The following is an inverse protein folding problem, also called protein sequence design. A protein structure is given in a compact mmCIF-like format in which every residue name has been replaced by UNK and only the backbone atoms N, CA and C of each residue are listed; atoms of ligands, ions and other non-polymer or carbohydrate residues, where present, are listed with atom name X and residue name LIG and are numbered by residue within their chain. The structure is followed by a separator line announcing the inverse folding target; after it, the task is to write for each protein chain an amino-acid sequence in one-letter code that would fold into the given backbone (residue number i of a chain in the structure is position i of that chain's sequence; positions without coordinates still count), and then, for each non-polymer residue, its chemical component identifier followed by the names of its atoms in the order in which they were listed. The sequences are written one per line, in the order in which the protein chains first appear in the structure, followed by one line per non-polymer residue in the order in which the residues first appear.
data_IF_648681780471
#
_entry.id   IF_648681780471
#
_cell.length_a   1.000
_cell.length_b   1.000
_cell.length_c   1.000
_cell.angle_alpha   90.00
_cell.angle_beta   90.00
_cell.angle_gamma   90.00
#
_symmetry.space_group_name_H-M   'P 1'
#
loop_
_entity.id
_entity.type
_entity.pdbx_description
1 polymer ?
#
# COMPACT_ATOMS: atom_id res chain seq x y z
N UNK A 1 7.76 -1.28 3.66
CA UNK A 1 8.16 -2.45 5.29
C UNK A 1 6.60 -3.11 5.29
N UNK A 2 7.56 -4.50 5.60
CA UNK A 2 6.23 -5.77 5.67
C UNK A 2 7.01 -6.74 6.86
N UNK A 3 5.89 -6.91 8.01
CA UNK A 3 6.23 -8.01 8.33
C UNK A 3 7.18 -9.13 8.11
N UNK A 4 7.52 -10.36 8.83
CA UNK A 4 7.87 -11.91 9.08
C UNK A 4 7.99 -12.35 7.76
N UNK A 5 6.49 -12.27 7.32
CA UNK A 5 6.50 -13.17 6.08
C UNK A 5 6.65 -12.52 4.88
N UNK A 6 6.49 -11.29 4.83
CA UNK A 6 7.06 -10.23 3.11
C UNK A 6 8.33 -10.81 3.02
N UNK A 7 7.68 -10.71 1.38
CA UNK A 7 8.87 -11.42 -0.06
C UNK A 7 8.87 -10.49 -0.82
N UNK A 8 8.35 -9.58 -1.00
CA UNK A 8 8.14 -8.83 -2.20
C UNK A 8 7.49 -7.43 -2.23
N UNK A 9 7.64 -5.97 -2.53
CA UNK A 9 6.70 -5.10 -2.40
C UNK A 9 7.59 -4.21 -2.89
N UNK A 10 6.43 -3.79 -3.87
CA UNK A 10 6.80 -2.44 -4.56
C UNK A 10 5.93 -1.10 -4.21
N UNK A 11 5.85 -0.08 -4.81
CA UNK A 11 5.28 1.03 -4.98
C UNK A 11 4.88 1.74 -6.26
N UNK A 12 4.28 1.63 -7.48
CA UNK A 12 4.07 2.46 -8.58
C UNK A 12 3.79 3.97 -8.72
N UNK A 13 3.93 4.80 -9.77
CA UNK A 13 2.82 5.45 -9.71
C UNK A 13 2.24 5.38 -10.64
N UNK A 14 1.22 5.68 -10.67
CA UNK A 14 -0.09 5.45 -11.79
C UNK A 14 -0.45 6.92 -12.16
N UNK A 15 -0.19 7.14 -13.50
CA UNK A 15 -0.68 8.66 -14.25
C UNK A 15 -1.45 8.31 -15.51
N UNK A 16 -2.62 8.47 -15.85
CA UNK A 16 -3.83 8.56 -16.71
C UNK A 16 -3.55 6.88 -16.87
N UNK A 17 -4.10 5.69 -15.98
CA UNK A 17 -4.34 4.55 -16.14
C UNK A 17 -2.47 3.68 -16.56
N UNK A 18 -1.73 4.56 -15.93
CA UNK A 18 -0.58 3.86 -16.89
C UNK A 18 0.89 4.22 -16.00
N UNK A 19 1.25 2.90 -15.48
CA UNK A 19 2.53 3.12 -13.78
C UNK A 19 3.45 3.29 -15.56
N UNK A 20 4.13 4.85 -14.46
CA UNK A 20 5.31 5.37 -14.67
C UNK A 20 6.53 4.92 -14.39
N UNK A 21 6.63 4.94 -13.32
CA UNK A 21 7.63 4.53 -12.40
C UNK A 21 7.36 3.89 -11.01
N UNK A 22 8.45 3.23 -10.93
CA UNK A 22 8.85 2.49 -9.25
C UNK A 22 9.13 4.05 -8.48
N UNK A 23 8.27 4.11 -7.18
CA UNK A 23 9.20 5.09 -6.19
C UNK A 23 9.83 3.51 -5.36
N UNK A 24 9.39 3.05 -5.30
CA UNK A 24 10.24 1.42 -4.32
C UNK A 24 10.02 0.30 -5.21
N UNK A 25 11.28 -0.68 -5.57
CA UNK A 25 10.79 -2.44 -6.12
C UNK A 25 12.04 -2.95 -4.81
N UNK A 26 11.52 -4.01 -4.30
CA UNK A 26 11.90 -5.06 -3.29
C UNK A 26 11.36 -6.09 -3.58
N UNK A 27 12.27 -7.06 -4.95
CA UNK A 27 11.90 -8.28 -5.19
C UNK A 27 12.14 -9.52 -4.35
N UNK A 28 13.06 -9.07 -3.54
CA UNK A 28 13.36 -9.98 -2.22
C UNK A 28 14.00 -9.31 -1.48
N UNK A 29 12.63 -9.16 -0.95
CA UNK A 29 12.58 -8.04 0.45
C UNK A 29 13.22 -9.01 1.66
N UNK A 30 13.60 -8.65 2.80
CA UNK A 30 13.88 -9.37 4.10
C UNK A 30 13.23 -8.49 5.12
N UNK A 31 12.57 -8.86 6.24
CA UNK A 31 12.19 -8.32 7.11
C UNK A 31 13.37 -7.48 8.20
N UNK A 32 14.52 -8.19 8.38
CA UNK A 32 15.68 -7.65 9.06
C UNK A 32 16.87 -6.81 8.50
N UNK A 33 16.05 -6.29 7.24
CA UNK A 33 16.77 -5.67 6.10
C UNK A 33 15.84 -3.89 5.74
N UNK A 34 15.52 -3.34 6.62
CA UNK A 34 14.85 -2.14 6.31
C UNK A 34 15.54 -1.20 6.88
N UNK A 35 15.40 -0.30 5.94
CA UNK A 35 16.12 1.34 5.60
C UNK A 35 15.91 2.05 4.75
N UNK A 36 16.01 3.36 4.44
CA UNK A 36 15.43 4.41 3.36
C UNK A 36 16.05 4.16 2.46
N UNK A 37 15.45 3.83 1.49
CA UNK A 37 16.00 3.90 -0.03
C UNK A 37 15.98 4.81 -0.81
N UNK A 38 16.91 5.55 -1.02
CA UNK A 38 16.96 7.11 -1.80
C UNK A 38 16.99 6.81 -3.26
N UNK A 39 16.13 7.50 -4.00
CA UNK A 39 15.46 7.60 -5.37
C UNK A 39 16.46 7.75 -5.94
N UNK A 40 17.26 7.16 -7.00
CA UNK A 40 18.18 7.67 -7.92
C UNK A 40 18.11 9.06 -8.35
N UNK A 41 16.78 9.29 -8.80
CA UNK A 41 16.37 10.80 -9.26
C UNK A 41 15.57 11.01 -8.48
N UNK A 42 14.62 12.30 -8.21
CA UNK A 42 13.64 12.44 -7.77
C UNK A 42 12.61 13.10 -8.71
N UNK A 43 11.44 11.98 -8.34
CA UNK A 43 10.28 11.95 -8.90
C UNK A 43 9.48 12.90 -8.24
N UNK A 44 9.14 13.71 -9.63
CA UNK A 44 7.93 14.41 -9.58
C UNK A 44 6.19 13.69 -9.44
N UNK A 45 5.43 14.09 -8.42
CA UNK A 45 4.18 13.98 -8.37
C UNK A 45 3.14 15.26 -8.81
N UNK A 46 2.25 15.02 -9.43
CA UNK A 46 0.87 15.51 -9.82
C UNK A 46 -0.28 15.42 -9.11
N UNK A 47 -1.29 16.54 -8.95
CA UNK A 47 -2.51 15.86 -8.52
C UNK A 47 -3.03 15.11 -9.61
N UNK A 48 -3.90 13.70 -9.45
CA UNK A 48 -4.05 13.07 -9.86
C UNK A 48 -3.32 11.75 -10.22
N UNK A 49 -2.32 12.04 -9.74
CA UNK A 49 -1.67 10.49 -9.63
C UNK A 49 -2.21 9.95 -8.85
N UNK A 50 -1.80 8.17 -8.72
CA UNK A 50 -2.44 7.18 -7.85
C UNK A 50 -0.96 6.18 -7.68
N UNK A 51 -1.35 5.83 -6.37
CA UNK A 51 0.23 4.97 -6.06
C UNK A 51 -0.44 3.39 -5.61
N UNK A 52 0.28 2.62 -6.50
CA UNK A 52 -0.42 1.30 -6.27
C UNK A 52 0.85 0.83 -5.54
N UNK A 53 0.62 0.37 -4.34
CA UNK A 53 1.15 -0.55 -3.49
C UNK A 53 1.01 -1.76 -3.54
N UNK A 54 1.92 -2.82 -3.65
CA UNK A 54 1.79 -4.56 -3.71
C UNK A 54 3.02 -5.09 -3.09
N UNK A 55 2.12 -5.74 -2.11
CA UNK A 55 3.01 -6.49 -0.94
C UNK A 55 2.92 -8.41 -1.35
N UNK A 56 3.62 -9.10 -1.15
CA UNK A 56 3.70 -10.42 -1.47
C UNK A 56 4.22 -11.27 -0.34
N UNK A 57 3.69 -11.76 0.04
CA UNK A 57 3.55 -12.87 1.61
C UNK A 57 3.99 -14.49 1.45
N UNK A 58 4.56 -15.17 2.32
CA UNK A 58 4.93 -16.45 2.06
C UNK A 58 4.66 -16.92 3.33
N UNK A 59 3.14 -17.44 3.19
CA UNK A 59 2.96 -17.87 4.65
C UNK A 59 2.63 -19.68 4.68
N UNK A 60 4.10 -20.19 3.62
CA UNK A 60 4.51 -22.02 3.83
C UNK A 60 4.11 -22.55 5.51
N UNK A 61 4.81 -21.40 6.09
CA UNK A 61 5.47 -21.78 7.24
C UNK A 61 4.74 -21.50 8.33
N UNK A 62 3.50 -21.47 8.07
CA UNK A 62 2.29 -20.95 8.78
C UNK A 62 1.16 -22.02 8.84
N UNK A 63 0.76 -22.45 9.77
CA UNK A 63 -0.39 -23.48 10.15
C UNK A 63 -1.83 -22.39 10.02
N UNK A 64 -1.88 -21.33 10.52
CA UNK A 64 -2.85 -20.15 10.97
C UNK A 64 -3.23 -18.94 10.32
N UNK A 65 -4.51 -18.90 10.08
CA UNK A 65 -4.18 -17.37 9.05
C UNK A 65 -3.50 -16.08 9.71
N UNK A 66 -2.85 -15.42 9.33
CA UNK A 66 -1.96 -14.16 9.39
C UNK A 66 -2.92 -12.84 8.77
N UNK A 67 -3.19 -12.40 10.09
CA UNK A 67 -4.25 -10.91 9.71
C UNK A 67 -3.41 -9.53 9.60
N UNK A 68 -3.84 -8.84 9.08
CA UNK A 68 -3.22 -7.25 8.98
C UNK A 68 -3.12 -6.65 10.33
N UNK A 69 -2.27 -6.32 11.11
CA UNK A 69 -2.24 -5.22 12.28
C UNK A 69 -0.42 -4.94 12.71
N UNK A 70 -0.42 -4.38 13.98
CA UNK A 70 0.99 -4.27 14.43
C UNK A 70 1.50 -5.05 15.25
N UNK A 71 1.15 -6.19 15.72
CA UNK A 71 1.62 -7.15 16.99
C UNK A 71 2.63 -7.88 15.76
N UNK A 72 3.64 -8.15 16.06
CA UNK A 72 5.08 -9.56 15.39
C UNK A 72 4.45 -10.97 14.92
N UNK A 73 2.98 -10.61 15.06
CA UNK A 73 2.00 -12.08 14.57
C UNK A 73 1.45 -11.80 13.38
N UNK A 74 1.24 -10.37 13.36
CA UNK A 74 -0.04 -9.51 12.58
C UNK A 74 0.96 -9.36 10.63
N UNK A 75 0.49 -9.25 9.99
CA UNK A 75 1.18 -8.05 8.56
C UNK A 75 0.93 -6.86 8.75
N UNK A 76 2.37 -6.27 7.84
CA UNK A 76 1.67 -4.94 7.20
C UNK A 76 2.16 -4.65 5.76
N UNK A 77 1.08 -3.86 5.57
CA UNK A 77 1.77 -3.67 3.86
C UNK A 77 2.48 -1.79 3.60
N UNK A 78 3.13 -1.64 3.91
CA UNK A 78 3.45 0.07 4.65
C UNK A 78 4.70 0.89 3.14
N UNK A 79 4.24 1.71 2.74
CA UNK A 79 5.07 2.31 2.32
C UNK A 79 5.59 3.69 3.02
N UNK A 80 6.97 4.19 3.56
CA UNK A 80 6.91 5.04 3.77
C UNK A 80 7.81 5.86 3.35
N UNK A 81 7.49 7.09 2.80
CA UNK A 81 7.69 7.64 1.42
C UNK A 81 7.92 9.18 1.89
N UNK A 82 9.56 9.74 2.53
CA UNK A 82 10.02 11.10 2.16
C UNK A 82 9.38 11.92 0.95
N UNK A 83 8.91 13.04 1.10
CA UNK A 83 8.61 14.12 -0.16
C UNK A 83 8.43 15.60 0.44
N UNK A 84 8.67 16.72 -0.44
CA UNK A 84 8.70 17.79 -0.32
C UNK A 84 8.50 18.75 -1.71
N UNK A 85 7.64 19.33 -0.96
CA UNK A 85 7.53 20.26 0.11
C UNK A 85 6.24 19.38 0.57
N UNK A 86 6.31 20.19 1.54
CA UNK A 86 5.57 19.18 3.01
C UNK A 86 4.05 20.11 2.74
N UNK A 87 2.92 18.86 2.79
CA UNK A 87 1.41 19.24 2.60
C UNK A 87 0.81 19.09 3.87
N UNK A 88 0.50 20.25 4.37
CA UNK A 88 -0.38 20.41 5.55
C UNK A 88 -1.43 19.30 6.40
N UNK A 89 -2.14 18.90 4.83
CA UNK A 89 -3.31 17.92 5.21
C UNK A 89 -3.14 16.40 5.10
N UNK A 90 -1.09 16.28 4.52
CA UNK A 90 -1.47 14.58 4.31
C UNK A 90 -0.07 13.75 4.74
N UNK A 91 -0.66 13.13 5.71
CA UNK A 91 0.22 12.42 6.84
C UNK A 91 0.38 11.16 6.61
N UNK A 92 -0.90 10.11 6.03
CA UNK A 92 -1.24 8.87 5.52
C UNK A 92 -2.57 8.94 4.55
N UNK A 93 -1.88 7.80 3.74
CA UNK A 93 -3.17 7.54 2.67
C UNK A 93 -2.92 6.20 3.34
N UNK A 94 -4.17 5.43 3.00
CA UNK A 94 -4.19 4.03 2.97
C UNK A 94 -5.34 3.37 2.04
N UNK A 95 -5.73 2.35 1.84
CA UNK A 95 -7.16 1.67 1.22
C UNK A 95 -7.19 0.43 1.77
N UNK A 96 -8.60 0.40 2.28
CA UNK A 96 -9.08 -0.98 2.81
C UNK A 96 -10.35 -1.10 2.27
N UNK A 97 -10.65 -2.52 2.20
CA UNK A 97 -11.71 -3.04 1.48
C UNK A 97 -13.46 -2.27 2.18
N UNK A 98 -14.04 -2.17 1.48
CA UNK A 98 -15.45 -1.89 2.18
C UNK A 98 -15.74 -2.66 3.47
N UNK A 99 -16.11 -1.89 4.31
CA UNK A 99 -16.18 -2.89 5.79
C UNK A 99 -17.94 -3.78 5.60
N UNK A 100 -18.43 -3.31 4.76
CA UNK A 100 -19.87 -3.50 4.58
C UNK A 100 -20.30 -4.61 3.78
N UNK A 101 -19.50 -4.59 2.58
CA UNK A 101 -18.96 -5.91 1.44
C UNK A 101 -18.47 -7.17 2.35
N UNK A 102 -17.37 -6.35 2.94
CA UNK A 102 -16.74 -7.51 4.05
C UNK A 102 -17.55 -8.35 4.90
N UNK A 103 -18.20 -7.78 6.01
CA UNK A 103 -19.69 -8.45 6.75
C UNK A 103 -20.30 -9.14 5.94
N UNK A 104 -20.32 -8.46 5.19
CA UNK A 104 -21.76 -9.37 4.24
C UNK A 104 -20.77 -10.85 3.36
N UNK A 105 -19.83 -10.65 3.26
CA UNK A 105 -18.89 -12.19 2.74
C UNK A 105 -18.85 -13.25 3.71
N UNK A 106 -18.68 -12.66 5.17
CA UNK A 106 -18.72 -13.25 6.07
C UNK A 106 -19.87 -13.77 6.78
N UNK A 107 -21.24 -13.27 6.73
CA UNK A 107 -22.23 -13.41 6.63
C UNK A 107 -22.22 -12.85 8.69
N UNK A 108 -21.58 -11.82 9.03
CA UNK A 108 -21.52 -11.19 10.48
C UNK A 108 -22.65 -9.78 10.62
N UNK A 109 -23.28 -9.44 11.47
CA UNK A 109 -23.98 -8.62 11.83
C UNK A 109 -23.49 -7.73 12.89
N UNK A 110 -23.63 -6.45 12.33
CA UNK A 110 -22.77 -5.11 13.16
C UNK A 110 -23.53 -5.62 15.00
N UNK A 111 -22.80 -4.72 15.67
CA UNK A 111 -21.52 -4.62 15.95
C UNK A 111 -20.57 -5.46 16.10
N UNK A 112 -19.12 -5.24 14.93
CA UNK A 112 -17.94 -5.74 14.69
C UNK A 112 -17.55 -6.33 15.82
N UNK A 113 -17.02 -7.15 16.19
CA UNK A 113 -15.73 -7.83 17.12
C UNK A 113 -14.25 -8.84 16.65
N UNK A 114 -13.55 -7.62 16.76
CA UNK A 114 -12.53 -8.20 16.13
C UNK A 114 -12.06 -9.53 16.54
N UNK A 115 -12.09 -9.85 17.73
CA UNK A 115 -11.35 -10.97 18.37
C UNK A 115 -11.97 -12.27 18.07
N UNK A 116 -13.45 -11.97 17.73
CA UNK A 116 -14.54 -13.00 17.15
C UNK A 116 -14.47 -12.85 15.61
N UNK A 117 -13.98 -12.19 14.73
CA UNK A 117 -13.66 -12.69 13.61
C UNK A 117 -12.70 -13.42 13.41
N UNK A 118 -11.33 -13.07 13.93
CA UNK A 118 -10.01 -13.79 14.01
C UNK A 118 -10.59 -15.23 14.44
N UNK A 119 -11.06 -15.50 15.43
CA UNK A 119 -11.01 -16.52 15.62
C UNK A 119 -11.91 -17.71 14.99
N UNK A 120 -12.99 -16.93 13.87
CA UNK A 120 -14.00 -17.31 13.08
C UNK A 120 -13.07 -17.86 11.85
N UNK A 121 -12.14 -17.10 11.64
CA UNK A 121 -11.11 -16.76 10.44
C UNK A 121 -10.17 -18.08 10.67
N UNK A 122 -9.78 -18.14 11.85
CA UNK A 122 -8.78 -19.19 12.30
C UNK A 122 -9.74 -20.61 11.97
N UNK A 123 -10.62 -20.85 12.67
CA UNK A 123 -11.43 -21.71 12.45
C UNK A 123 -11.73 -22.47 11.11
N UNK A 124 -11.54 -21.69 10.13
CA UNK A 124 -11.97 -22.27 8.60
C UNK A 124 -10.68 -23.11 8.44
N UNK A 125 -10.91 -24.26 7.64
CA UNK A 125 -10.07 -24.62 6.80
C UNK A 125 -9.90 -24.27 5.05
N UNK A 126 -8.60 -23.76 4.89
CA UNK A 126 -8.29 -23.11 3.83
C UNK A 126 -7.70 -24.06 2.53
N UNK A 127 -9.33 -24.35 1.92
CA UNK A 127 -8.77 -24.98 0.75
C UNK A 127 -8.43 -24.22 -0.34
N UNK A 128 -7.73 -24.74 -1.35
CA UNK A 128 -7.51 -23.87 -2.56
C UNK A 128 -8.53 -23.27 -3.23
N UNK A 129 -9.56 -23.76 -3.78
CA UNK A 129 -10.89 -23.11 -4.19
C UNK A 129 -11.32 -21.90 -2.58
N UNK A 130 -11.29 -22.12 -1.91
CA UNK A 130 -11.47 -21.25 -0.50
C UNK A 130 -10.66 -19.81 -0.95
N UNK A 131 -9.26 -20.41 -1.01
CA UNK A 131 -8.36 -19.20 -1.50
C UNK A 131 -8.66 -18.23 -3.02
N UNK A 132 -8.80 -19.42 -3.69
CA UNK A 132 -9.31 -18.38 -4.83
C UNK A 132 -10.66 -17.68 -4.92
N UNK A 133 -11.49 -17.91 -4.10
CA UNK A 133 -12.81 -17.58 -4.23
C UNK A 133 -12.65 -15.89 -2.93
N UNK A 134 -11.55 -16.40 -2.12
CA UNK A 134 -11.41 -14.54 -1.33
C UNK A 134 -10.10 -13.86 -1.91
N UNK A 135 -9.40 -14.39 -3.06
CA UNK A 135 -8.35 -13.56 -4.25
C UNK A 135 -9.36 -13.17 -4.81
N UNK A 136 -10.76 -13.67 -5.18
CA UNK A 136 -11.26 -12.67 -6.08
C UNK A 136 -12.18 -12.20 -5.67
N UNK A 137 -12.93 -12.09 -4.59
CA UNK A 137 -13.66 -11.11 -3.48
C UNK A 137 -12.26 -10.02 -3.07
N UNK A 138 -11.66 -10.27 -3.03
CA UNK A 138 -10.91 -9.20 -2.88
C UNK A 138 -10.27 -8.34 -3.78
N UNK A 139 -9.91 -8.79 -5.34
CA UNK A 139 -10.06 -8.38 -6.63
C UNK A 139 -10.79 -7.16 -6.71
N UNK A 140 -12.70 -7.55 -6.71
CA UNK A 140 -13.53 -7.28 -7.22
C UNK A 140 -14.59 -6.39 -6.15
N UNK A 141 -14.57 -6.19 -4.45
CA UNK A 141 -15.03 -5.52 -3.76
C UNK A 141 -14.65 -4.04 -3.49
N UNK A 142 -15.63 -3.06 -3.56
CA UNK A 142 -15.36 -1.83 -3.34
C UNK A 142 -14.49 -1.54 -2.48
N UNK A 143 -13.51 -0.54 -2.15
CA UNK A 143 -12.77 -0.11 -1.49
C UNK A 143 -12.69 1.47 -0.69
N UNK A 144 -12.14 2.02 0.12
CA UNK A 144 -12.52 3.07 0.77
C UNK A 144 -10.82 3.59 0.45
N UNK A 145 -10.13 4.71 0.01
CA UNK A 145 -9.15 5.36 0.22
C UNK A 145 -9.22 6.16 1.69
N UNK A 146 -8.68 5.75 2.92
CA UNK A 146 -8.63 7.13 3.70
C UNK A 146 -7.18 8.09 3.85
N UNK A 147 -7.47 8.99 4.12
CA UNK A 147 -6.46 10.37 3.73
C UNK A 147 -6.31 11.59 4.49
N UNK A 148 -5.17 11.79 4.89
CA UNK A 148 -5.61 13.14 5.85
C UNK A 148 -4.19 13.22 7.09
N UNK A 149 -5.20 13.96 8.04
CA UNK A 149 -4.79 13.94 9.64
C UNK A 149 -5.75 13.87 10.36
N UNK A 150 -6.20 13.51 11.19
CA UNK A 150 -6.83 13.17 12.45
C UNK A 150 -6.88 14.78 12.86
N UNK A 151 -8.30 15.34 13.77
CA UNK A 151 -9.33 14.58 13.12
C UNK A 151 -10.20 14.53 12.04
N UNK A 152 -9.52 15.09 11.17
CA UNK A 152 -9.98 15.75 9.45
C UNK A 152 -9.40 14.62 8.31
N UNK A 153 -9.66 13.40 9.07
CA UNK A 153 -9.82 12.00 7.66
C UNK A 153 -10.68 12.22 6.50
N UNK A 154 -9.79 12.08 5.31
CA UNK A 154 -10.87 11.95 4.06
C UNK A 154 -11.05 10.73 3.34
N UNK A 155 -12.62 10.21 2.86
CA UNK A 155 -12.66 9.07 2.63
C UNK A 155 -13.07 8.85 1.54
N UNK A 156 -12.54 8.27 0.62
CA UNK A 156 -12.87 8.48 -0.76
C UNK A 156 -13.21 6.93 -1.16
N UNK A 157 -14.97 6.22 -1.58
CA UNK A 157 -14.83 5.02 -2.19
C UNK A 157 -14.23 4.69 -3.68
N UNK A 158 -13.34 3.70 -3.84
CA UNK A 158 -13.22 3.16 -4.79
C UNK A 158 -13.99 2.23 -4.84
N UNK A 159 -14.29 1.71 -6.69
CA UNK A 159 -15.42 0.42 -6.94
C UNK A 159 -14.49 -0.68 -7.01
N UNK A 160 -12.93 -0.94 -7.22
CA UNK A 160 -12.50 -1.52 -7.05
C UNK A 160 -10.66 -1.69 -8.02
N UNK A 161 -9.61 -2.62 -7.17
CA UNK A 161 -8.57 -3.01 -7.70
C UNK A 161 -8.34 -1.90 -9.06
N UNK A 162 -7.91 -0.55 -9.37
CA UNK A 162 -7.79 -0.11 -10.38
C UNK A 162 -6.61 -1.01 -11.20
N UNK A 163 -7.42 -0.90 -12.67
CA UNK A 163 -6.67 -1.54 -13.53
C UNK A 163 -5.60 -0.65 -14.14
N UNK A 164 -4.47 -1.05 -14.62
CA UNK A 164 -3.73 0.06 -15.11
C UNK A 164 -2.80 -0.55 -16.18
N UNK A 165 -1.87 -0.07 -17.27
CA UNK A 165 -0.73 -0.75 -18.15
C UNK A 165 0.00 -0.61 -17.27
N UNK A 166 0.68 -1.49 -16.95
CA UNK A 166 1.81 -1.91 -16.01
C UNK A 166 3.13 -1.52 -16.97
N UNK A 167 4.27 -1.38 -16.16
CA UNK A 167 5.31 -1.19 -16.52
C UNK A 167 6.19 -2.45 -16.99
N UNK A 168 7.07 -2.83 -17.51
CA UNK A 168 8.39 -3.50 -18.86
C UNK A 168 8.69 -3.77 -17.29
N UNK A 169 8.84 -5.21 -16.82
CA UNK A 169 9.39 -6.24 -15.82
C UNK A 169 10.94 -5.52 -15.85
N UNK A 170 11.23 -5.22 -14.81
CA UNK A 170 12.51 -4.27 -14.93
C UNK A 170 14.14 -5.80 -14.47
N UNK A 171 14.19 -6.60 -15.29
CA UNK A 171 14.90 -7.35 -15.43
C UNK A 171 16.29 -7.21 -14.79
N UNK A 172 16.92 -7.23 -13.54
CA UNK A 172 17.78 -6.98 -13.37
C UNK A 172 19.10 -8.10 -13.99
N UNK A 173 19.49 -7.90 -14.58
CA UNK A 173 20.85 -8.68 -15.54
C UNK A 173 21.80 -8.46 -14.59
N UNK A 174 22.66 -9.03 -13.61
CA UNK A 174 23.63 -8.88 -12.89
C UNK A 174 24.95 -8.70 -14.18
N UNK A 175 24.71 -7.38 -14.12
CA UNK A 175 26.03 -6.79 -14.85
C UNK A 175 27.30 -7.48 -14.25
N UNK A 176 27.92 -8.21 -15.19
CA UNK A 176 29.33 -8.90 -14.73
C UNK A 176 30.31 -7.39 -14.89
N UNK A 177 30.56 -6.00 -13.75
CA UNK A 177 31.32 -5.24 -14.16
C UNK A 177 32.78 -6.08 -13.48
N UNK A 178 33.16 -5.51 -14.94
CA UNK A 178 34.88 -6.41 -14.34
C UNK A 178 35.43 -4.81 -13.63
N UNK A 179 36.22 -4.90 -12.50
CA UNK A 179 36.45 -3.76 -12.18
C UNK A 179 37.28 -3.11 -12.95
N UNK A 180 36.88 -1.73 -13.23
CA UNK A 180 37.72 -0.44 -13.35
C UNK A 180 36.99 0.34 -14.97
N UNK A 181 36.28 1.22 -14.59
CA UNK A 181 35.88 2.49 -15.47
C UNK A 181 35.10 2.94 -14.83
N UNK A 182 35.12 4.20 -14.49
CA UNK A 182 34.05 5.64 -14.08
C UNK A 182 34.26 6.47 -15.23
N UNK A 183 32.43 6.47 -15.81
CA UNK A 183 32.51 8.02 -16.31
C UNK A 183 32.36 8.59 -15.53
N UNK A 184 32.91 9.82 -15.55
CA UNK A 184 32.28 11.11 -15.33
C UNK A 184 31.64 11.66 -16.08
N UNK A 185 30.72 12.66 -16.09
CA UNK A 185 30.59 14.04 -16.04
C UNK A 185 29.03 14.45 -16.10
N UNK A 186 28.98 15.57 -15.46
CA UNK A 186 27.93 16.59 -14.85
C UNK A 186 27.74 17.19 -15.25
N UNK A 187 26.31 17.29 -15.85
CA UNK A 187 25.81 18.76 -16.69
C UNK A 187 24.66 19.31 -16.04
N UNK A 188 24.62 20.48 -15.76
CA UNK A 188 23.80 21.46 -14.85
C UNK A 188 23.03 22.24 -15.94
N UNK A 189 21.59 21.88 -15.81
CA UNK A 189 20.99 23.12 -16.25
C UNK A 189 20.10 23.98 -15.02
N UNK A 190 19.78 25.26 -15.02
CA UNK A 190 19.23 25.95 -13.58
C UNK A 190 17.66 26.53 -14.45
N UNK A 191 16.97 26.62 -12.96
CA UNK A 191 16.13 27.54 -12.61
C UNK A 191 14.97 28.02 -13.42
N UNK A 192 13.57 27.86 -12.74
CA UNK A 192 12.17 28.23 -13.44
C UNK A 192 11.39 28.48 -12.08
N UNK A 193 11.30 29.44 -11.92
CA UNK A 193 10.37 30.12 -10.48
C UNK A 193 8.98 30.38 -10.98
N UNK A 194 8.09 29.95 -10.09
CA UNK A 194 6.62 30.70 -9.59
C UNK A 194 5.88 29.76 -8.37
N UNK A 195 5.60 30.81 -7.80
CA UNK A 195 4.51 30.60 -6.19
C UNK A 195 3.42 31.65 -6.56
N UNK A 196 2.66 31.79 -6.02
CA UNK A 196 1.32 30.65 -5.72
C UNK A 196 0.21 31.14 -5.57
N UNK A 197 -0.64 30.18 -5.61
CA UNK A 197 -2.44 30.30 -5.41
C UNK A 197 -2.65 30.04 -3.96
N UNK A 198 -3.32 31.00 -3.58
CA UNK A 198 -4.20 30.84 -2.33
C UNK A 198 -5.87 31.21 -2.66
N UNK A 199 -6.71 29.85 -1.90
CA UNK A 199 -8.15 30.07 -1.69
C UNK A 199 -8.31 29.54 -0.27
N UNK A 200 -9.07 30.32 0.64
CA UNK A 200 -9.44 30.26 1.71
C UNK A 200 -10.38 29.80 2.42
N UNK A 201 -10.34 29.21 3.71
CA UNK A 201 -11.26 28.64 4.24
C UNK A 201 -12.71 28.60 4.77
N UNK A 202 -13.70 27.57 4.56
CA UNK A 202 -14.69 27.59 5.67
C UNK A 202 -15.00 26.26 6.21
N UNK A 203 -15.68 26.77 7.38
CA UNK A 203 -15.60 25.84 8.61
C UNK A 203 -16.98 24.99 9.18
N UNK A 204 -16.87 24.50 10.00
CA UNK A 204 -17.70 23.20 10.99
C UNK A 204 -17.91 22.25 10.58
N UNK A 205 -17.84 21.08 10.84
CA UNK A 205 -18.75 20.90 12.42
C UNK A 205 -17.83 19.61 13.26
N UNK A 206 -17.97 19.50 13.97
CA UNK A 206 -17.95 18.96 15.37
C UNK A 206 -16.78 16.89 15.60
N UNK A 207 -15.55 17.18 16.09
CA UNK A 207 -15.20 15.91 16.39
C UNK A 207 -16.16 14.86 17.25
N UNK A 208 -16.29 13.97 17.17
CA UNK A 208 -16.16 12.64 18.22
C UNK A 208 -14.74 12.06 18.10
N UNK A 209 -14.18 11.56 18.94
CA UNK A 209 -12.85 10.78 19.19
C UNK A 209 -13.16 9.16 18.42
N UNK A 210 -12.17 8.90 17.71
CA UNK A 210 -12.02 7.28 17.32
C UNK A 210 -10.82 6.95 17.11
N UNK A 211 -10.35 6.43 18.95
CA UNK A 211 -9.69 5.06 18.24
C UNK A 211 -9.61 4.26 17.11
N UNK A 212 -9.17 4.76 15.99
CA UNK A 212 -9.16 3.81 15.03
C UNK A 212 -7.72 3.21 14.54
N UNK A 213 -7.05 2.48 15.42
CA UNK A 213 -5.92 1.69 15.20
C UNK A 213 -6.57 -0.21 15.20
N UNK A 214 -7.47 -0.90 14.56
CA UNK A 214 -7.01 -1.76 13.55
C UNK A 214 -7.35 -2.18 12.64
N UNK A 215 -7.49 -1.38 11.11
CA UNK A 215 -7.99 -2.22 10.18
C UNK A 215 -7.07 -1.80 8.94
N UNK A 216 -5.80 -1.91 9.13
CA UNK A 216 -4.89 -2.26 7.72
C UNK A 216 -5.35 -3.41 7.46
N UNK A 217 -6.65 -3.15 6.36
CA UNK A 217 -7.27 -4.28 5.64
C UNK A 217 -5.88 -4.30 4.32
N UNK A 218 -4.71 -5.58 4.19
CA UNK A 218 -4.23 -6.26 3.19
C UNK A 218 -4.57 -6.89 2.63
N UNK A 219 -4.93 -6.72 1.54
CA UNK A 219 -5.47 -7.66 0.39
C UNK A 219 -3.97 -8.32 0.46
N UNK A 220 -4.72 -9.58 1.05
CA UNK A 220 -3.65 -10.73 0.78
C UNK A 220 -3.97 -11.87 -0.33
N UNK A 221 -2.90 -11.51 -1.53
CA UNK A 221 -2.86 -12.27 -2.61
C UNK A 221 -2.18 -13.54 -1.68
N UNK A 222 -2.59 -14.67 -1.62
CA UNK A 222 -2.15 -16.31 -1.16
C UNK A 222 -1.52 -16.49 -2.62
N UNK A 223 -0.46 -16.75 -3.28
CA UNK A 223 -0.05 -17.33 -3.94
C UNK A 223 0.62 -18.41 -3.82
N UNK A 224 -0.83 -19.53 -3.52
CA UNK A 224 -0.04 -21.23 -3.52
C UNK A 224 0.61 -21.67 -4.76
N UNK A 225 1.60 -21.41 -4.80
CA UNK A 225 2.56 -22.23 -6.01
C UNK A 225 2.25 -23.74 -5.51
#
# INVERSE_FOLDING_TARGET
MLFFLGRTVWTKIIRNNTAVDYLFNAEAYDFNYQYENRLPDRVKLYRGDEFATRCIYNTMNKDVITLGGERTKDEMCLHMATYYPRMDNLYGCMTTNSPDAWLAKMNISSPFDYNQLQEWLQSLKWTPERVAEWQEFYNTVPRIAIYGAAPNLQFNPLPRIPEYKDLKPVICTRDQTTPGQSPATRTTASQGSTKPTTVAFNSAVRQNVLTFFPLISIVMKIIIS
#
